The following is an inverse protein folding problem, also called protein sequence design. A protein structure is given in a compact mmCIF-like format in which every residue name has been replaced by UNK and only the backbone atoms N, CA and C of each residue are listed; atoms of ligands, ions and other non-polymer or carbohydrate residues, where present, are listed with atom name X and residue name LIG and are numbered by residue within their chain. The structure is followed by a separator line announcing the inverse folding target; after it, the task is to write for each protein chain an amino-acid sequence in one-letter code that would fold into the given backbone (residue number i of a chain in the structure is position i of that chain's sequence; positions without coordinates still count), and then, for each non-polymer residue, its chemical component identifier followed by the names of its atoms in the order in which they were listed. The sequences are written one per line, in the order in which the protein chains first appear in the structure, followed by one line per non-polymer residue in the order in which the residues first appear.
data_IF_813737365695
#
_entry.id   IF_813737365695
#
_cell.length_a   1.000
_cell.length_b   1.000
_cell.length_c   1.000
_cell.angle_alpha   90.00
_cell.angle_beta   90.00
_cell.angle_gamma   90.00
#
_symmetry.space_group_name_H-M   'P 1'
#
loop_
_entity.id
_entity.type
_entity.pdbx_description
1 polymer ?
#
# COMPACT_ATOMS: atom_id res chain seq x y z
N UNK A 1 -24.49 10.54 2.72
CA UNK A 1 -23.41 10.83 2.29
C UNK A 1 -22.15 10.01 2.46
N UNK A 2 -22.16 9.91 3.48
CA UNK A 2 -21.42 9.25 4.48
C UNK A 2 -20.44 8.38 3.76
N UNK A 3 -21.37 7.25 2.75
CA UNK A 3 -20.54 6.25 2.21
C UNK A 3 -19.67 7.22 0.84
N UNK A 4 -20.29 7.63 0.59
CA UNK A 4 -19.58 8.19 -0.76
C UNK A 4 -18.37 8.64 -0.38
N UNK A 5 -17.95 9.32 1.12
CA UNK A 5 -16.82 9.09 1.46
C UNK A 5 -16.11 8.10 2.17
N UNK A 6 -17.02 7.42 2.35
CA UNK A 6 -15.69 6.23 2.61
C UNK A 6 -14.48 5.67 1.80
N UNK A 7 -14.42 5.95 1.08
CA UNK A 7 -12.92 5.55 0.35
C UNK A 7 -12.39 6.37 0.57
N UNK A 8 -12.61 7.55 0.71
CA UNK A 8 -11.59 8.82 1.10
C UNK A 8 -11.41 8.91 2.71
N UNK A 9 -12.11 8.05 3.10
CA UNK A 9 -11.99 7.73 4.66
C UNK A 9 -10.71 6.94 5.20
N UNK A 10 -10.83 5.54 4.18
CA UNK A 10 -10.17 4.28 3.90
C UNK A 10 -8.82 4.82 3.47
N UNK A 11 -8.53 5.78 2.45
CA UNK A 11 -6.94 6.29 1.76
C UNK A 11 -7.13 7.18 3.00
N UNK A 12 -7.77 7.97 3.60
CA UNK A 12 -6.83 8.77 4.86
C UNK A 12 -6.23 8.02 6.14
N UNK A 13 -7.16 6.78 6.45
CA UNK A 13 -6.64 5.88 7.74
C UNK A 13 -5.23 5.04 6.81
N UNK A 14 -5.06 4.72 5.78
CA UNK A 14 -3.77 3.78 5.14
C UNK A 14 -2.77 4.77 4.77
N UNK A 15 -2.88 6.20 4.94
CA UNK A 15 -2.02 7.73 4.78
C UNK A 15 -1.48 7.47 6.09
N UNK A 16 -2.02 7.59 7.22
CA UNK A 16 -1.80 8.12 8.79
C UNK A 16 -1.16 6.68 8.95
N UNK A 17 -1.32 5.61 8.72
CA UNK A 17 -0.68 4.15 9.10
C UNK A 17 0.37 3.98 8.30
N UNK A 18 0.79 4.37 6.90
CA UNK A 18 1.87 4.45 6.39
C UNK A 18 2.85 5.88 6.30
N UNK A 19 2.54 6.64 6.35
CA UNK A 19 3.55 7.81 6.86
C UNK A 19 3.78 7.63 8.13
N UNK A 20 3.20 7.86 9.31
CA UNK A 20 3.30 7.59 10.43
C UNK A 20 4.34 6.16 11.10
N UNK A 21 4.33 4.99 9.78
CA UNK A 21 4.75 3.36 9.62
C UNK A 21 6.04 3.98 9.39
N UNK A 22 5.75 4.37 8.38
CA UNK A 22 7.75 4.82 7.49
C UNK A 22 8.44 5.92 7.95
N UNK A 23 7.86 6.30 9.08
CA UNK A 23 8.51 7.74 10.09
C UNK A 23 9.05 7.43 11.04
N UNK A 24 8.62 5.95 11.59
CA UNK A 24 9.06 5.05 12.58
C UNK A 24 10.41 4.64 12.08
N UNK A 25 10.04 3.91 10.85
CA UNK A 25 11.46 2.96 10.55
C UNK A 25 12.32 3.74 10.26
N UNK A 26 12.03 5.05 9.38
CA UNK A 26 13.16 6.25 9.19
C UNK A 26 14.05 6.46 10.40
N UNK A 27 13.78 6.80 11.68
CA UNK A 27 13.60 7.25 12.49
C UNK A 27 14.58 6.22 13.72
N UNK A 28 14.19 5.29 13.52
CA UNK A 28 14.95 4.43 14.25
C UNK A 28 16.14 4.18 15.37
N UNK A 29 17.28 4.49 14.12
CA UNK A 29 18.68 4.94 14.42
C UNK A 29 18.75 6.30 14.88
N UNK A 30 17.74 7.33 15.15
CA UNK A 30 17.90 8.13 15.68
C UNK A 30 18.02 8.17 17.48
N UNK A 31 18.57 9.30 18.52
CA UNK A 31 18.65 8.97 19.66
C UNK A 31 17.12 9.47 20.49
N UNK A 32 16.30 9.78 19.77
CA UNK A 32 15.12 10.51 19.96
C UNK A 32 14.22 9.05 20.65
N UNK A 33 14.09 8.46 21.77
CA UNK A 33 12.89 7.98 21.95
C UNK A 33 11.47 8.41 21.56
N UNK A 34 10.76 7.35 20.90
CA UNK A 34 9.96 7.09 20.28
C UNK A 34 8.43 8.40 21.06
N UNK A 35 7.57 9.17 20.54
CA UNK A 35 6.70 9.80 21.44
C UNK A 35 5.44 8.66 21.64
N UNK A 36 4.90 8.54 22.49
CA UNK A 36 3.60 8.36 22.90
C UNK A 36 2.65 8.08 21.53
N UNK A 37 2.84 9.12 21.23
CA UNK A 37 2.03 9.71 19.66
C UNK A 37 1.82 9.08 18.54
N UNK A 38 3.33 8.04 18.53
CA UNK A 38 3.79 7.40 17.43
C UNK A 38 2.91 6.10 17.52
N UNK A 39 2.39 5.70 18.86
CA UNK A 39 1.50 4.54 19.21
C UNK A 39 0.17 5.21 18.77
N UNK A 40 -0.66 6.09 18.82
CA UNK A 40 -2.07 6.41 18.87
C UNK A 40 -2.13 6.77 17.33
N UNK A 41 -1.54 7.20 16.57
CA UNK A 41 -1.43 7.86 15.59
C UNK A 41 -1.31 6.22 14.68
N UNK A 42 -0.42 5.08 14.74
CA UNK A 42 -0.57 4.35 14.24
C UNK A 42 -2.23 3.51 14.80
N UNK A 43 -2.50 3.48 16.19
CA UNK A 43 -3.80 3.06 16.24
C UNK A 43 -5.10 3.48 15.72
N UNK A 44 -4.68 5.11 15.29
CA UNK A 44 -5.83 5.93 14.79
C UNK A 44 -6.00 5.52 13.28
N UNK A 45 -5.11 5.28 12.65
CA UNK A 45 -4.84 5.26 11.34
C UNK A 45 -5.77 3.31 11.08
N UNK A 46 -5.25 2.63 11.95
CA UNK A 46 -5.59 1.23 12.42
C UNK A 46 -7.27 1.46 12.35
N UNK A 47 -7.99 2.53 12.92
CA UNK A 47 -9.16 2.64 13.56
C UNK A 47 -10.20 3.21 12.54
N UNK A 48 -9.30 4.21 12.05
CA UNK A 48 -10.13 4.84 10.59
C UNK A 48 -10.31 3.70 9.31
N UNK A 49 -9.32 3.02 8.99
CA UNK A 49 -9.63 2.15 8.33
C UNK A 49 -10.55 1.01 8.43
N UNK A 50 -10.49 0.59 9.72
CA UNK A 50 -11.79 -0.46 10.32
C UNK A 50 -12.99 0.30 9.99
N UNK A 51 -13.37 1.52 10.47
CA UNK A 51 -14.40 2.31 10.55
C UNK A 51 -14.57 2.64 8.67
N UNK A 52 -14.00 3.10 8.20
CA UNK A 52 -14.18 2.69 6.69
C UNK A 52 -14.86 1.29 5.89
N UNK A 53 -13.82 0.29 6.17
CA UNK A 53 -14.55 -1.07 5.88
C UNK A 53 -15.93 -1.32 6.36
N UNK A 54 -16.08 -1.00 7.63
CA UNK A 54 -17.77 -1.44 8.21
C UNK A 54 -18.24 -0.50 7.28
N UNK A 55 -18.25 0.78 7.08
CA UNK A 55 -18.91 1.39 6.49
C UNK A 55 -19.44 0.78 4.92
N UNK A 56 -18.51 1.14 4.59
CA UNK A 56 -18.30 0.18 2.83
C UNK A 56 -19.54 -1.37 3.21
N UNK A 57 -19.01 -2.12 3.94
CA UNK A 57 -19.80 -3.69 4.07
C UNK A 57 -21.05 -3.50 4.39
N UNK A 58 -21.59 -2.16 5.50
CA UNK A 58 -23.12 -2.33 6.19
C UNK A 58 -23.94 -1.80 4.38
N UNK A 59 -23.11 -1.03 4.25
CA UNK A 59 -24.51 -0.88 2.84
C UNK A 59 -24.07 -1.74 1.82
N UNK A 60 -22.76 -2.41 1.46
CA UNK A 60 -22.75 -3.36 0.35
C UNK A 60 -24.09 -4.20 0.43
N UNK A 61 -24.44 -4.82 1.32
CA UNK A 61 -25.67 -5.45 1.50
C UNK A 61 -26.63 -4.92 1.13
N UNK A 62 -27.10 -3.76 0.85
CA UNK A 62 -28.40 -3.29 1.00
C UNK A 62 -28.15 -2.35 -0.53
N UNK A 63 -27.41 -2.21 -1.56
CA UNK A 63 -27.31 -2.26 -3.07
C UNK A 63 -26.67 -3.30 -3.72
N UNK A 64 -28.22 -4.06 -3.83
CA UNK A 64 -28.10 -5.12 -4.83
C UNK A 64 -28.95 -3.90 -6.00
N UNK A 65 -28.29 -4.22 -7.15
CA UNK A 65 -28.82 -3.25 -8.46
C UNK A 65 -30.13 -2.07 -7.90
N UNK A 66 -29.11 -1.03 -8.58
CA UNK A 66 -30.11 0.21 -8.69
C UNK A 66 -29.59 0.92 -10.39
N UNK A 67 -30.05 0.53 -11.35
CA UNK A 67 -30.66 1.44 -12.46
C UNK A 67 -29.88 2.07 -13.68
N UNK A 68 -30.18 2.65 -14.66
CA UNK A 68 -28.99 3.63 -15.55
C UNK A 68 -28.78 4.70 -14.47
N UNK A 69 -27.60 4.37 -13.83
CA UNK A 69 -26.94 6.06 -13.51
C UNK A 69 -26.50 6.65 -14.39
N UNK A 70 -27.09 8.11 -14.32
CA UNK A 70 -26.72 9.31 -15.02
C UNK A 70 -25.50 10.25 -15.02
N UNK A 71 -24.56 9.92 -14.98
CA UNK A 71 -23.08 10.88 -14.58
C UNK A 71 -21.52 10.49 -16.00
N UNK A 72 -20.70 11.10 -16.33
CA UNK A 72 -20.06 11.43 -16.74
C UNK A 72 -18.95 10.28 -16.39
N UNK A 73 -18.36 9.09 -16.74
CA UNK A 73 -17.13 8.08 -16.03
C UNK A 73 -15.57 8.55 -16.45
N UNK A 74 -15.34 9.19 -15.35
CA UNK A 74 -13.98 9.37 -15.25
C UNK A 74 -13.00 8.62 -15.87
N UNK A 75 -13.55 7.58 -15.64
CA UNK A 75 -12.58 6.01 -16.12
C UNK A 75 -11.77 6.61 -17.75
N UNK A 76 -13.43 6.99 -18.43
CA UNK A 76 -12.23 7.57 -20.11
C UNK A 76 -10.99 8.22 -19.75
N UNK A 77 -10.89 9.39 -18.64
CA UNK A 77 -9.76 10.11 -18.02
C UNK A 77 -8.38 9.12 -18.04
N UNK A 78 -8.77 8.30 -17.19
CA UNK A 78 -8.04 7.57 -16.52
C UNK A 78 -7.27 6.39 -18.17
N UNK A 79 -8.22 5.89 -18.72
CA UNK A 79 -7.82 4.81 -20.08
C UNK A 79 -6.78 6.11 -21.19
N UNK A 80 -7.34 7.35 -21.04
CA UNK A 80 -6.08 7.96 -22.00
C UNK A 80 -4.92 8.61 -21.52
N UNK A 81 -4.77 8.97 -20.14
CA UNK A 81 -3.68 8.55 -19.53
C UNK A 81 -3.17 6.95 -19.22
N UNK A 82 -3.52 6.28 -19.51
CA UNK A 82 -2.53 4.63 -19.84
C UNK A 82 -2.60 4.67 -21.27
N UNK A 83 -3.17 5.03 -21.75
CA UNK A 83 -2.35 5.04 -23.63
C UNK A 83 -1.20 5.96 -23.75
N UNK A 84 -1.13 7.14 -23.13
CA UNK A 84 -0.41 8.00 -23.20
C UNK A 84 0.97 8.04 -22.05
N UNK A 85 0.57 6.84 -21.18
CA UNK A 85 1.73 6.69 -20.17
C UNK A 85 3.04 6.73 -19.93
N UNK A 86 3.59 6.18 -21.42
CA UNK A 86 5.16 6.52 -21.92
C UNK A 86 5.58 8.11 -22.15
N UNK A 87 4.35 9.01 -22.82
CA UNK A 87 4.54 10.46 -23.15
C UNK A 87 4.60 11.12 -21.07
N UNK A 88 3.78 11.00 -20.93
CA UNK A 88 3.04 11.56 -19.60
C UNK A 88 4.57 11.16 -18.73
N UNK A 89 4.51 9.25 -18.41
CA UNK A 89 5.46 9.00 -17.66
C UNK A 89 7.29 9.97 -18.15
N UNK A 90 7.25 9.60 -19.15
CA UNK A 90 8.67 10.18 -19.34
C UNK A 90 8.60 11.60 -19.17
N UNK A 91 7.56 12.38 -19.41
CA UNK A 91 7.74 13.90 -19.28
C UNK A 91 7.57 14.07 -17.64
N UNK A 92 7.49 13.29 -16.44
CA UNK A 92 7.34 13.59 -15.29
C UNK A 92 8.43 13.06 -14.86
N UNK A 93 8.76 12.10 -15.35
CA UNK A 93 10.64 11.44 -14.84
C UNK A 93 11.76 12.76 -14.93
N UNK A 94 11.36 13.41 -16.44
CA UNK A 94 12.34 14.50 -16.81
C UNK A 94 12.05 15.31 -15.59
N UNK A 95 11.16 16.00 -15.28
CA UNK A 95 10.39 17.17 -14.97
C UNK A 95 10.93 16.64 -13.31
N UNK A 96 10.90 15.70 -12.65
CA UNK A 96 10.90 15.24 -11.48
C UNK A 96 12.53 15.28 -11.10
N UNK A 97 13.27 14.62 -12.64
CA UNK A 97 15.06 14.32 -12.54
C UNK A 97 15.66 15.65 -12.37
N UNK A 98 14.73 16.89 -13.37
CA UNK A 98 15.35 18.46 -13.63
C UNK A 98 15.26 19.35 -12.19
N UNK A 99 13.96 18.97 -11.51
CA UNK A 99 13.96 19.30 -9.73
C UNK A 99 14.79 18.65 -8.96
N UNK A 100 14.84 17.48 -9.33
CA UNK A 100 16.54 16.81 -7.75
C UNK A 100 17.40 17.58 -8.53
N UNK A 101 17.94 17.59 -9.81
CA UNK A 101 18.87 18.06 -9.83
C UNK A 101 19.27 19.39 -9.32
N UNK A 102 18.04 20.44 -9.54
CA UNK A 102 17.76 21.61 -9.04
C UNK A 102 18.53 21.92 -7.58
N UNK A 103 17.63 20.84 -6.93
CA UNK A 103 17.90 21.02 -5.34
C UNK A 103 19.26 20.86 -5.17
N UNK A 104 19.49 19.51 -5.71
CA UNK A 104 21.19 19.13 -5.67
C UNK A 104 22.19 20.24 -6.05
N UNK A 105 22.01 20.68 -6.90
CA UNK A 105 23.00 21.91 -6.24
C UNK A 105 22.83 22.92 -5.47
N UNK A 106 21.70 23.08 -4.24
CA UNK A 106 21.44 23.92 -3.24
C UNK A 106 21.83 22.62 -2.52
N UNK A 107 21.31 21.54 -1.79
CA UNK A 107 21.52 21.15 -0.75
C UNK A 107 21.60 19.53 -1.42
N UNK A 108 22.61 19.04 -1.40
CA UNK A 108 23.02 17.72 -2.01
C UNK A 108 22.26 16.30 -0.84
N UNK A 109 21.90 16.86 0.06
CA UNK A 109 21.39 16.09 0.75
C UNK A 109 19.75 15.62 0.87
N UNK A 110 19.27 16.97 0.80
CA UNK A 110 18.20 16.76 0.38
C UNK A 110 17.26 16.54 -0.65
N UNK A 111 18.36 16.53 -1.64
CA UNK A 111 17.92 16.05 -3.06
C UNK A 111 18.04 14.59 -2.85
N UNK A 112 18.61 14.00 -2.27
CA UNK A 112 18.81 12.01 -1.99
C UNK A 112 17.74 12.30 -0.72
N UNK A 113 17.50 12.55 -0.19
CA UNK A 113 15.63 12.74 0.80
C UNK A 113 15.16 12.64 0.21
N UNK A 114 14.89 13.21 -0.94
CA UNK A 114 13.51 13.48 -1.52
C UNK A 114 13.46 12.50 -2.87
N UNK A 115 14.50 12.23 -3.23
CA UNK A 115 14.56 11.04 -4.07
C UNK A 115 13.58 9.71 -3.85
N UNK A 116 13.29 9.60 -2.63
CA UNK A 116 12.83 8.29 -2.27
C UNK A 116 11.10 8.54 -2.06
N UNK A 117 10.93 9.71 -1.39
CA UNK A 117 9.21 9.70 -1.95
C UNK A 117 8.48 10.21 -3.09
N UNK A 118 9.65 10.67 -3.87
CA UNK A 118 9.27 10.57 -5.46
C UNK A 118 8.98 9.76 -5.99
N UNK A 119 9.85 8.52 -5.77
CA UNK A 119 9.57 7.29 -6.37
C UNK A 119 8.45 6.53 -5.86
N UNK A 120 8.42 6.63 -4.36
CA UNK A 120 7.13 6.27 -3.38
C UNK A 120 5.76 6.93 -4.26
N UNK A 121 6.08 8.12 -4.49
CA UNK A 121 4.90 8.71 -5.40
C UNK A 121 4.43 8.22 -6.45
N UNK A 122 5.44 8.05 -7.16
CA UNK A 122 5.41 7.77 -8.88
C UNK A 122 4.86 5.96 -8.64
N UNK A 123 5.36 5.25 -7.61
CA UNK A 123 4.89 3.73 -7.72
C UNK A 123 3.43 3.74 -7.39
N UNK A 124 3.42 4.53 -6.37
CA UNK A 124 1.81 4.68 -6.01
C UNK A 124 0.41 5.23 -7.09
N UNK A 125 0.71 6.55 -7.49
CA UNK A 125 0.66 6.91 -8.73
C UNK A 125 0.30 5.88 -10.06
N UNK A 126 1.35 5.64 -10.13
CA UNK A 126 1.35 4.04 -11.69
C UNK A 126 0.04 3.21 -11.12
N UNK A 127 0.63 2.71 -10.29
CA UNK A 127 -0.31 1.70 -9.47
C UNK A 127 -2.04 2.28 -9.12
N UNK A 128 -2.33 3.02 -8.83
CA UNK A 128 -3.77 4.09 -9.08
C UNK A 128 -4.10 3.87 -10.70
N UNK A 129 -3.38 4.43 -11.38
CA UNK A 129 -3.97 3.99 -13.07
C UNK A 129 -3.69 2.76 -13.38
N UNK A 130 -3.15 2.09 -13.10
CA UNK A 130 -2.99 0.58 -13.69
C UNK A 130 -4.29 -0.42 -13.10
N UNK A 131 -4.71 0.34 -11.62
CA UNK A 131 -5.99 -0.84 -11.25
C UNK A 131 -7.23 -0.07 -11.65
N UNK A 132 -7.01 1.13 -11.57
CA UNK A 132 -8.33 1.87 -12.65
C UNK A 132 -9.10 2.14 -13.78
N UNK A 133 -8.21 1.44 -14.50
CA UNK A 133 -7.92 1.60 -15.80
C UNK A 133 -9.29 0.48 -16.52
N UNK A 134 -9.76 0.76 -17.60
CA UNK A 134 -10.77 -0.44 -17.85
C UNK A 134 -9.77 -1.14 -18.46
N UNK A 135 -10.47 -2.45 -18.00
CA UNK A 135 -10.52 -3.75 -19.28
C UNK A 135 -10.69 -4.42 -20.04
N UNK A 136 -11.87 -4.17 -19.95
CA UNK A 136 -12.91 -4.11 -21.58
C UNK A 136 -13.72 -5.36 -20.67
N UNK A 137 -14.71 -5.81 -21.38
CA UNK A 137 -15.63 -6.60 -21.23
C UNK A 137 -15.07 -8.06 -21.14
N UNK A 138 -14.41 -8.31 -22.30
CA UNK A 138 -13.56 -9.55 -22.49
C UNK A 138 -13.03 -10.35 -21.94
N UNK A 139 -12.67 -9.64 -20.46
CA UNK A 139 -12.17 -10.63 -19.38
C UNK A 139 -12.81 -10.92 -18.31
N UNK A 140 -14.19 -11.34 -18.39
CA UNK A 140 -15.17 -11.80 -17.68
C UNK A 140 -14.17 -13.34 -17.08
N UNK A 141 -14.10 -13.07 -15.77
CA UNK A 141 -14.32 -14.37 -14.91
C UNK A 141 -14.47 -15.54 -15.20
N UNK A 142 -13.37 -15.94 -15.59
CA UNK A 142 -13.37 -17.44 -15.55
C UNK A 142 -13.24 -18.05 -14.10
N UNK A 143 -14.84 -18.00 -13.88
CA UNK A 143 -14.79 -18.69 -12.40
C UNK A 143 -14.09 -19.93 -12.25
N UNK A 144 -12.75 -20.17 -11.85
CA UNK A 144 -11.58 -20.74 -11.43
C UNK A 144 -11.89 -20.96 -9.92
N UNK A 145 -13.53 -22.08 -9.65
CA UNK A 145 -13.68 -22.03 -8.11
C UNK A 145 -12.49 -23.49 -8.12
N UNK A 146 -11.93 -22.86 -6.57
CA UNK A 146 -10.96 -24.40 -6.56
C UNK A 146 -12.25 -25.69 -5.74
N UNK A 147 -11.83 -27.04 -6.21
CA UNK A 147 -12.90 -27.82 -5.99
C UNK A 147 -12.82 -27.75 -4.21
N UNK A 148 -11.49 -27.95 -3.63
CA UNK A 148 -11.57 -27.87 -1.51
C UNK A 148 -11.95 -26.54 -1.29
N UNK A 149 -12.78 -26.72 0.14
CA UNK A 149 -13.93 -26.19 0.80
C UNK A 149 -12.24 -25.15 1.67
N UNK A 150 -11.13 -25.74 2.07
CA UNK A 150 -10.62 -25.57 2.69
C UNK A 150 -9.63 -24.20 1.85
N UNK A 151 -8.86 -24.29 0.86
CA UNK A 151 -8.78 -23.92 -0.04
C UNK A 151 -8.91 -22.54 -0.78
N UNK A 152 -10.55 -22.37 -0.90
CA UNK A 152 -11.58 -21.75 -1.52
C UNK A 152 -11.61 -20.77 -0.10
N UNK A 153 -11.70 -20.93 1.59
CA UNK A 153 -11.39 -20.41 2.88
C UNK A 153 -10.45 -19.33 2.43
N UNK A 154 -8.96 -19.92 2.10
CA UNK A 154 -7.94 -19.45 2.04
C UNK A 154 -7.58 -18.25 0.97
N UNK A 155 -7.71 -18.98 -0.18
CA UNK A 155 -8.24 -17.68 -1.26
C UNK A 155 -8.88 -16.52 -0.99
N UNK A 156 -10.40 -16.61 -0.23
CA UNK A 156 -11.13 -15.57 0.48
C UNK A 156 -11.10 -14.44 1.51
N UNK A 157 -9.30 -15.36 2.10
CA UNK A 157 -8.80 -14.42 2.94
C UNK A 157 -7.58 -13.16 2.53
N UNK A 158 -6.96 -14.05 1.20
CA UNK A 158 -6.21 -13.28 0.75
C UNK A 158 -6.54 -12.49 0.01
N UNK A 159 -8.47 -12.45 -1.55
CA UNK A 159 -8.75 -11.74 -1.43
C UNK A 159 -9.42 -9.96 -1.40
N UNK A 160 -7.96 -9.96 -1.93
CA UNK A 160 -8.59 -7.77 -1.51
C UNK A 160 -9.53 -7.31 -1.87
N UNK A 161 -10.20 -7.97 -3.18
CA UNK A 161 -11.75 -7.81 -3.18
C UNK A 161 -12.89 -8.11 -1.92
N UNK A 162 -12.30 -8.68 -0.83
CA UNK A 162 -13.37 -8.41 0.18
C UNK A 162 -13.02 -7.87 1.50
N UNK A 163 -11.39 -7.35 1.49
CA UNK A 163 -11.46 -6.41 2.48
C UNK A 163 -10.43 -5.81 2.43
N UNK A 164 -9.88 -4.81 2.86
CA UNK A 164 -9.19 -3.99 2.20
C UNK A 164 -7.50 -4.34 3.36
N UNK A 165 -7.31 -5.06 4.16
CA UNK A 165 -6.88 -5.40 4.71
C UNK A 165 -5.65 -6.95 3.87
N UNK A 166 -4.59 -5.95 3.30
CA UNK A 166 -3.92 -7.17 3.01
C UNK A 166 -2.92 -7.12 3.69
N UNK A 167 -2.03 -8.52 2.94
CA UNK A 167 -0.97 -9.49 3.48
C UNK A 167 0.02 -8.14 3.58
N UNK A 168 0.47 -7.47 2.83
CA UNK A 168 1.70 -6.36 2.68
C UNK A 168 1.28 -5.14 3.62
N UNK A 169 -0.25 -4.98 4.24
CA UNK A 169 -0.48 -4.23 5.16
C UNK A 169 0.10 -4.49 6.63
N UNK A 170 -0.74 -5.60 6.46
CA UNK A 170 -0.61 -6.69 8.09
C UNK A 170 0.69 -6.20 8.73
N UNK A 171 1.80 -7.50 7.85
CA UNK A 171 3.21 -7.07 8.15
C UNK A 171 3.98 -5.99 8.22
N UNK A 172 3.58 -4.76 7.06
CA UNK A 172 3.54 -3.34 7.40
C UNK A 172 3.72 -2.99 8.84
N UNK A 173 2.46 -3.39 9.21
CA UNK A 173 1.86 -2.95 10.72
C UNK A 173 2.49 -4.21 11.63
N UNK A 174 2.83 -4.62 11.64
CA UNK A 174 3.27 -5.74 12.61
C UNK A 174 4.93 -5.08 12.70
N UNK A 175 5.89 -4.80 11.13
CA UNK A 175 7.01 -3.95 11.24
C UNK A 175 7.14 -2.87 12.24
N UNK A 176 6.02 -2.67 12.11
CA UNK A 176 6.29 -0.90 12.74
C UNK A 176 5.80 -1.13 14.26
N UNK A 177 5.11 -2.06 14.13
CA UNK A 177 4.75 -1.95 15.68
C UNK A 177 5.95 -2.83 16.38
N UNK A 178 7.05 -3.32 15.57
CA UNK A 178 8.46 -4.32 16.36
C UNK A 178 8.92 -3.09 16.51
N UNK A 179 9.25 -2.03 15.42
CA UNK A 179 10.17 -0.67 15.95
C UNK A 179 9.51 -0.22 17.20
N UNK A 180 8.13 0.36 16.65
CA UNK A 180 8.21 0.92 18.53
C UNK A 180 7.80 0.25 19.84
N UNK A 181 7.89 -1.10 20.02
CA UNK A 181 8.12 -1.85 20.99
C UNK A 181 9.94 -1.97 21.23
N UNK A 182 10.55 -2.35 20.14
CA UNK A 182 11.98 -2.91 20.13
C UNK A 182 12.44 -1.52 21.52
N UNK A 183 12.22 0.09 21.01
CA UNK A 183 12.34 0.99 21.53
C UNK A 183 11.99 1.52 23.17
N UNK A 184 10.43 1.17 23.03
CA UNK A 184 10.23 1.03 24.34
C UNK A 184 10.48 0.02 25.66
N UNK A 185 11.06 -1.11 24.79
CA UNK A 185 11.61 -2.15 25.53
C UNK A 185 12.93 -1.69 26.04
N UNK A 186 13.97 -0.61 25.06
CA UNK A 186 15.02 -0.99 25.17
C UNK A 186 15.78 -1.93 24.14
N UNK A 187 15.27 -2.62 23.51
CA UNK A 187 15.78 -3.92 22.72
C UNK A 187 16.36 -2.93 21.16
N UNK A 188 17.65 -3.34 20.84
CA UNK A 188 18.68 -2.98 19.42
C UNK A 188 18.21 -3.68 18.56
N UNK A 189 17.34 -3.26 17.65
CA UNK A 189 17.66 -3.96 16.27
C UNK A 189 18.70 -3.69 15.59
N UNK A 190 19.62 -4.13 15.07
CA UNK A 190 20.04 -4.32 14.23
C UNK A 190 19.64 -4.18 12.96
N UNK A 191 19.51 -3.16 12.34
CA UNK A 191 18.94 -2.53 11.11
C UNK A 191 20.00 -3.09 10.19
N UNK A 192 20.39 -3.26 8.93
CA UNK A 192 21.68 -3.61 7.77
C UNK A 192 21.17 -2.04 7.57
N UNK A 193 21.73 -0.91 8.25
CA UNK A 193 21.21 0.29 7.45
C UNK A 193 22.73 1.09 7.65
N UNK A 194 23.84 0.12 8.19
CA UNK A 194 25.07 0.80 7.91
C UNK A 194 26.18 0.43 6.88
N UNK A 195 26.14 0.95 5.91
CA UNK A 195 27.61 0.94 4.44
C UNK A 195 28.15 0.13 3.85
N UNK A 196 27.72 -1.27 4.15
CA UNK A 196 28.27 -2.45 3.02
C UNK A 196 26.83 -3.45 2.67
N UNK A 197 26.39 -2.74 1.64
CA UNK A 197 25.06 -3.82 0.79
C UNK A 197 25.52 -5.11 0.53
N UNK A 198 25.76 -6.21 1.41
CA UNK A 198 25.89 -7.56 1.27
C UNK A 198 24.37 -8.23 0.29
N UNK A 199 23.35 -6.90 1.07
CA UNK A 199 21.95 -7.47 0.13
C UNK A 199 21.19 -6.38 0.06
N UNK A 200 20.45 -6.86 -1.70
CA UNK A 200 19.86 -5.96 -2.48
C UNK A 200 18.35 -5.04 -1.15
N UNK A 201 18.03 -6.23 -0.54
CA UNK A 201 16.73 -5.59 -0.13
C UNK A 201 17.35 -5.27 1.74
N UNK A 202 17.06 -4.08 2.39
CA UNK A 202 17.06 -4.18 3.77
C UNK A 202 15.35 -3.74 4.52
N UNK A 203 15.80 -3.72 5.67
CA UNK A 203 14.25 -3.79 6.39
C UNK A 203 13.51 -2.38 6.09
N UNK A 204 14.13 -1.32 5.95
CA UNK A 204 13.23 -0.11 5.63
C UNK A 204 12.58 -0.15 4.06
N UNK A 205 13.82 -0.42 3.12
CA UNK A 205 13.58 -0.69 1.81
C UNK A 205 12.32 -1.39 1.54
N UNK A 206 12.29 -2.88 2.39
CA UNK A 206 11.15 -3.78 2.53
C UNK A 206 10.18 -2.80 2.61
N UNK A 207 9.81 -2.46 4.19
CA UNK A 207 8.90 -1.72 4.63
C UNK A 207 8.29 -0.62 3.75
N UNK A 208 8.93 0.49 2.52
CA UNK A 208 8.21 1.25 2.02
C UNK A 208 7.86 0.55 0.72
N UNK A 209 8.26 -0.42 0.56
CA UNK A 209 7.57 -1.52 -0.80
C UNK A 209 6.33 -2.07 -0.27
N UNK A 210 6.36 -2.54 1.25
CA UNK A 210 5.13 -3.06 1.58
C UNK A 210 4.00 -2.14 1.53
N UNK A 211 4.18 -0.62 2.14
CA UNK A 211 3.41 0.61 2.26
C UNK A 211 3.13 0.31 0.75
N UNK A 212 3.83 0.57 -0.27
CA UNK A 212 3.04 0.93 -2.11
C UNK A 212 2.48 -0.22 -2.18
N UNK A 213 2.49 -1.57 -2.13
CA UNK A 213 1.72 -2.86 -2.09
C UNK A 213 0.43 -2.70 -1.59
N UNK A 214 0.34 -2.07 -0.30
CA UNK A 214 -0.91 -1.79 0.58
C UNK A 214 -1.68 -0.99 0.07
N UNK A 215 -1.22 0.29 -0.27
CA UNK A 215 -2.11 0.96 -1.66
C UNK A 215 -2.52 0.36 -2.54
N UNK A 216 -1.78 -0.40 -3.56
CA UNK A 216 -2.19 -1.05 -4.53
C UNK A 216 -3.35 -2.09 -4.34
N UNK A 217 -3.44 -2.39 -3.29
CA UNK A 217 -4.46 -3.37 -2.50
C UNK A 217 -5.72 -2.84 -2.16
N UNK A 218 -5.47 -1.66 -1.81
CA UNK A 218 -6.79 -0.67 -1.37
C UNK A 218 -7.47 -0.04 -2.20
N UNK A 219 -6.84 -0.07 -3.66
CA UNK A 219 -7.22 0.41 -4.47
C UNK A 219 -8.51 -0.61 -5.50
N UNK A 220 -7.38 -1.60 -5.50
CA UNK A 220 -8.32 -3.43 -5.48
C UNK A 220 -10.04 -2.94 -5.13
N UNK A 221 -9.35 -2.78 -3.72
CA UNK A 221 -10.55 -2.92 -2.70
C UNK A 221 -11.73 -1.69 -3.19
N UNK A 222 -11.29 -0.45 -3.46
CA UNK A 222 -12.01 0.75 -3.30
C UNK A 222 -12.83 0.61 -4.50
N UNK A 223 -12.21 0.32 -5.76
CA UNK A 223 -12.89 0.01 -7.38
C UNK A 223 -13.75 -0.72 -7.09
N UNK A 224 -13.87 -2.10 -6.76
CA UNK A 224 -14.56 -3.01 -6.53
C UNK A 224 -16.08 -2.84 -5.40
N UNK A 225 -16.09 -2.23 -4.57
CA UNK A 225 -17.05 -1.58 -4.26
C UNK A 225 -17.44 -0.35 -3.77
N UNK A 226 -16.85 0.86 -4.44
CA UNK A 226 -17.24 2.26 -3.83
C UNK A 226 -16.80 3.01 -5.57
N UNK A 227 -17.92 3.98 -5.97
CA UNK A 227 -17.58 5.54 -6.71
C UNK A 227 -16.26 5.78 -6.30
N UNK A 228 -15.12 6.39 -7.03
CA UNK A 228 -13.91 6.66 -6.11
C UNK A 228 -13.30 7.75 -7.42
N UNK A 229 -13.19 9.10 -6.97
CA UNK A 229 -12.66 10.34 -8.10
C UNK A 229 -13.91 10.73 -8.65
N UNK A 230 -15.25 9.85 -9.40
CA UNK A 230 -16.02 9.84 -10.17
C UNK A 230 -15.52 8.58 -11.50
N UNK A 231 -14.89 7.51 -10.48
CA UNK A 231 -14.75 6.25 -11.55
C UNK A 231 -15.65 5.38 -10.83
N UNK A 232 -16.37 4.82 -12.03
CA UNK A 232 -17.61 4.09 -11.35
C UNK A 232 -17.14 2.32 -10.69
N UNK A 233 -17.75 1.63 -9.82
CA UNK A 233 -17.44 0.23 -9.50
C UNK A 233 -17.31 -0.31 -10.56
N UNK A 234 -16.33 -1.24 -10.67
CA UNK A 234 -16.31 -2.07 -11.53
C UNK A 234 -15.92 -3.26 -10.67
N UNK A 235 -16.15 -4.83 -11.03
CA UNK A 235 -15.23 -6.04 -11.19
C UNK A 235 -13.56 -5.93 -11.59
N UNK A 236 -12.91 -5.99 -10.71
CA UNK A 236 -11.63 -6.25 -11.54
C UNK A 236 -11.55 -7.60 -11.75
N UNK A 237 -10.94 -7.68 -13.26
CA UNK A 237 -10.40 -9.51 -13.25
C UNK A 237 -9.91 -10.12 -12.94
N UNK A 238 -9.37 -11.35 -12.60
CA UNK A 238 -8.84 -12.51 -11.93
C UNK A 238 -7.27 -12.29 -12.43
N UNK A 239 -7.04 -11.93 -13.53
CA UNK A 239 -5.72 -11.77 -14.00
C UNK A 239 -4.67 -10.46 -13.47
N UNK A 240 -5.25 -9.23 -13.42
CA UNK A 240 -4.85 -8.39 -12.41
C UNK A 240 -4.60 -8.93 -11.03
N UNK A 241 -5.40 -9.28 -9.93
CA UNK A 241 -5.66 -9.83 -8.70
C UNK A 241 -4.20 -11.29 -8.80
N UNK A 242 -4.23 -12.07 -9.80
CA UNK A 242 -3.59 -12.96 -9.67
C UNK A 242 -1.79 -12.48 -9.66
N UNK A 243 -1.77 -11.59 -11.17
CA UNK A 243 -0.50 -10.90 -11.04
C UNK A 243 -0.19 -10.38 -9.77
N UNK A 244 -0.80 -9.19 -8.82
CA UNK A 244 -0.62 -8.96 -7.92
C UNK A 244 -0.19 -9.49 -6.83
N UNK A 245 -1.11 -10.97 -6.81
CA UNK A 245 -0.69 -11.58 -5.52
C UNK A 245 0.72 -13.30 -5.85
N UNK A 246 1.07 -12.91 -6.97
CA UNK A 246 2.14 -13.46 -7.25
C UNK A 246 3.46 -12.64 -6.92
N UNK A 247 3.36 -11.26 -7.31
CA UNK A 247 4.62 -10.09 -6.98
C UNK A 247 4.19 -10.25 -5.32
N UNK A 248 2.82 -10.39 -5.01
CA UNK A 248 3.02 -9.96 -3.56
C UNK A 248 3.40 -11.40 -2.66
N UNK A 249 3.44 -12.54 -2.72
CA UNK A 249 4.06 -13.66 -2.30
C UNK A 249 5.77 -13.55 -2.22
N UNK A 250 6.03 -13.21 -3.75
CA UNK A 250 7.60 -12.71 -3.89
C UNK A 250 8.08 -11.41 -2.78
N UNK A 251 7.45 -10.34 -3.23
CA UNK A 251 8.27 -9.48 -2.34
C UNK A 251 7.88 -9.35 -0.79
N UNK A 252 6.77 -10.04 -0.34
CA UNK A 252 6.32 -9.44 1.17
C UNK A 252 6.55 -11.31 1.97
N UNK A 253 7.13 -12.30 1.46
CA UNK A 253 7.83 -13.64 1.69
C UNK A 253 9.32 -13.28 2.00
N UNK A 254 9.90 -12.05 1.27
CA UNK A 254 11.04 -12.08 1.38
C UNK A 254 11.63 -11.29 2.15
N UNK A 255 10.58 -10.08 2.32
CA UNK A 255 10.78 -9.05 3.53
C UNK A 255 10.03 -9.92 4.55
N UNK A 256 9.13 -10.45 4.91
CA UNK A 256 8.66 -11.26 6.13
C UNK A 256 9.62 -12.03 6.62
N UNK A 257 10.86 -12.66 5.79
CA UNK A 257 11.86 -13.90 6.08
C UNK A 257 12.90 -12.31 6.37
N UNK A 258 13.18 -11.64 6.53
CA UNK A 258 14.34 -10.57 6.73
C UNK A 258 13.75 -10.11 8.41
N UNK A 259 12.56 -9.84 8.18
CA UNK A 259 12.32 -9.32 9.47
C UNK A 259 12.17 -10.58 10.68
N UNK A 260 11.96 -11.73 10.06
CA UNK A 260 12.06 -12.92 11.49
C UNK A 260 13.35 -13.12 11.78
N UNK A 261 14.15 -12.94 10.61
CA UNK A 261 16.15 -13.28 11.11
C UNK A 261 16.51 -12.56 12.17
N UNK A 262 15.66 -10.92 11.51
CA UNK A 262 16.16 -9.78 12.72
C UNK A 262 15.29 -9.81 13.63
N UNK A 263 13.96 -9.87 14.03
CA UNK A 263 13.48 -10.82 15.39
C UNK A 263 14.07 -11.52 16.18
N UNK A 264 14.62 -12.67 15.44
CA UNK A 264 15.88 -13.54 15.81
C UNK A 264 16.77 -12.68 16.77
N UNK A 265 17.63 -12.40 15.93
CA UNK A 265 18.73 -11.76 16.51
C UNK A 265 18.63 -11.13 17.55
N UNK A 266 17.56 -10.22 17.61
CA UNK A 266 17.90 -9.18 18.57
C UNK A 266 16.99 -10.02 19.66
N UNK A 267 16.58 -11.15 19.62
CA UNK A 267 15.79 -12.03 21.09
C UNK A 267 17.41 -12.35 21.10
N UNK A 268 17.96 -13.05 20.80
CA UNK A 268 19.23 -13.81 20.66
C UNK A 268 20.31 -13.10 21.50
N UNK A 269 20.65 -11.79 20.82
CA UNK A 269 21.58 -10.81 21.18
C UNK A 269 21.06 -10.22 23.02
N UNK A 270 19.52 -10.29 23.14
CA UNK A 270 19.23 -9.39 24.73
C UNK A 270 19.11 -10.39 25.55
N UNK A 271 19.88 -11.53 25.38
CA UNK A 271 20.00 -12.37 26.22
C UNK A 271 21.70 -12.84 26.80
#
# INVERSE_FOLDING_TARGET
MIYKAAPYILIIGMLFIVLNGLWVVDTYDSYVTYPKEAFFNLAIGICITVIAYLIIQLKGKRITYDGPRIGKDNRVFINKMWRQREKIGNRLVVFSLVMLVIIFIFDSSMAFSLLQPTLFLGIVGFSFIYIMKDEGKDKEEKDIQPKSHKVRYLLRLVDYRKHPFSVPLIIFIMIVLTFLLSKYFGFVLNLETSGNPRYVLSLPVGARILAQFSFACGFIYIIQHCDFFGIRQEKQGDDKLMLIHFIEIIMCGSIFFIWLIILCEALFTSY
#
